data_IF_797292735959
#
_entry.id   IF_797292735959
#
_cell.length_a   1.000
_cell.length_b   1.000
_cell.length_c   1.000
_cell.angle_alpha   90.00
_cell.angle_beta   90.00
_cell.angle_gamma   90.00
#
_symmetry.space_group_name_H-M   'P 1'
#
loop_
_entity.id
_entity.type
_entity.pdbx_description
1 polymer ?
#
# COMPACT_ATOMS: atom_id res chain seq x y z
N UNK A 1 -6.33 -40.26 -3.46
CA UNK A 1 -6.44 -39.32 -3.74
C UNK A 1 -5.07 -38.55 -3.04
N UNK A 2 -4.29 -37.88 -3.63
CA UNK A 2 -2.74 -37.57 -3.38
C UNK A 2 -2.92 -36.66 -1.70
N UNK A 3 -1.57 -36.89 -1.09
CA UNK A 3 -2.10 -35.70 0.14
C UNK A 3 -1.14 -34.28 0.10
N UNK A 4 -1.45 -33.42 0.87
CA UNK A 4 -0.73 -32.26 1.48
C UNK A 4 1.10 -31.94 0.91
N UNK A 5 1.73 -33.15 1.71
CA UNK A 5 3.54 -33.27 1.57
C UNK A 5 3.54 -33.06 -0.19
N UNK A 6 3.08 -34.01 -1.20
CA UNK A 6 3.28 -34.66 -2.26
C UNK A 6 3.09 -33.56 -3.26
N UNK A 7 1.84 -33.24 -3.16
CA UNK A 7 1.61 -31.78 -3.67
C UNK A 7 2.30 -30.34 -3.42
N UNK A 8 2.57 -30.12 -2.17
CA UNK A 8 3.31 -29.25 -2.28
C UNK A 8 4.86 -29.55 -2.49
N UNK A 9 5.44 -30.47 -2.30
CA UNK A 9 6.74 -30.60 -3.07
C UNK A 9 7.03 -30.33 -4.10
N UNK A 10 5.77 -30.61 -5.35
CA UNK A 10 5.93 -30.64 -6.11
C UNK A 10 5.96 -28.93 -6.95
N UNK A 11 4.50 -28.28 -6.12
CA UNK A 11 4.57 -26.75 -6.29
C UNK A 11 5.71 -26.35 -5.68
N UNK A 12 6.86 -26.84 -4.90
CA UNK A 12 8.35 -26.20 -4.58
C UNK A 12 9.07 -26.47 -5.39
N UNK A 13 8.78 -27.53 -6.08
CA UNK A 13 10.34 -27.43 -7.14
C UNK A 13 9.51 -27.19 -8.60
N UNK A 14 8.45 -26.33 -8.73
CA UNK A 14 8.05 -25.84 -9.99
C UNK A 14 8.11 -24.45 -9.46
N UNK A 15 8.36 -23.95 -8.77
CA UNK A 15 8.86 -22.60 -8.11
C UNK A 15 9.98 -22.37 -7.84
N UNK A 16 10.86 -23.65 -8.28
CA UNK A 16 12.55 -23.52 -8.05
C UNK A 16 13.58 -22.13 -8.26
N UNK A 17 12.82 -21.40 -9.41
CA UNK A 17 13.54 -20.44 -9.57
C UNK A 17 13.07 -19.23 -9.26
N UNK A 18 11.98 -18.81 -7.75
CA UNK A 18 11.53 -17.80 -7.28
C UNK A 18 12.55 -18.23 -6.12
N UNK A 19 12.54 -16.19 -5.25
CA UNK A 19 13.67 -16.47 -4.51
C UNK A 19 12.88 -17.40 -2.70
N UNK A 20 11.62 -17.34 -2.84
CA UNK A 20 10.82 -17.42 -1.65
C UNK A 20 9.67 -19.13 -2.32
N UNK A 21 10.09 -19.92 -3.43
CA UNK A 21 9.41 -20.86 -3.55
C UNK A 21 8.93 -22.06 -2.45
N UNK A 22 9.14 -22.31 -1.44
CA UNK A 22 8.30 -22.94 -0.36
C UNK A 22 7.65 -21.69 0.30
N UNK A 23 7.53 -20.97 0.84
CA UNK A 23 6.56 -19.90 1.26
C UNK A 23 5.49 -19.36 0.46
N UNK A 24 5.57 -19.27 -0.56
CA UNK A 24 4.63 -19.20 -2.00
C UNK A 24 3.81 -19.39 -2.30
N UNK A 25 4.55 -21.17 -2.19
CA UNK A 25 4.03 -22.37 -2.66
C UNK A 25 2.55 -22.86 -1.22
N UNK A 26 3.58 -22.39 -0.05
CA UNK A 26 2.70 -22.81 1.12
C UNK A 26 1.45 -22.03 1.48
N UNK A 27 1.61 -20.99 1.09
CA UNK A 27 0.58 -19.59 1.09
C UNK A 27 -0.65 -20.01 -0.01
N UNK A 28 -0.10 -20.45 -0.92
CA UNK A 28 -1.51 -20.54 -1.82
C UNK A 28 -1.87 -21.86 -1.50
N UNK A 29 -1.18 -22.83 -1.37
CA UNK A 29 -2.39 -24.17 -0.48
C UNK A 29 -2.90 -23.81 0.68
N UNK A 30 -2.19 -22.96 1.47
CA UNK A 30 -3.12 -22.70 2.68
C UNK A 30 -4.57 -22.01 2.61
N UNK A 31 -4.48 -21.01 1.12
CA UNK A 31 -5.13 -20.34 0.72
C UNK A 31 -6.69 -21.26 0.22
N UNK A 32 -6.03 -22.41 -0.87
CA UNK A 32 -7.13 -23.10 -1.38
C UNK A 32 -8.06 -24.04 0.10
N UNK A 33 -7.25 -24.46 0.76
CA UNK A 33 -7.54 -25.07 2.20
C UNK A 33 -8.73 -24.31 2.68
N UNK A 34 -8.39 -23.12 2.65
CA UNK A 34 -9.03 -22.10 4.15
C UNK A 34 -8.15 -22.67 5.68
N UNK A 35 -6.71 -22.81 5.89
CA UNK A 35 -6.70 -23.26 6.77
C UNK A 35 -4.80 -21.82 7.13
N UNK A 36 -4.52 -22.11 8.22
CA UNK A 36 -3.45 -21.52 8.49
C UNK A 36 -1.81 -22.33 8.20
N UNK A 37 -1.30 -21.63 7.26
CA UNK A 37 -0.02 -22.06 6.91
C UNK A 37 0.70 -23.02 8.24
N UNK A 38 0.66 -23.43 9.18
CA UNK A 38 0.86 -24.42 10.02
C UNK A 38 0.12 -25.52 10.35
N UNK A 39 -0.71 -25.41 9.60
CA UNK A 39 -1.88 -26.66 9.18
C UNK A 39 -1.47 -28.03 8.42
N UNK A 40 -0.55 -27.30 7.63
CA UNK A 40 0.62 -28.08 6.21
C UNK A 40 1.36 -28.85 7.17
N UNK A 41 2.22 -28.24 7.98
CA UNK A 41 3.33 -29.21 8.92
C UNK A 41 2.27 -30.20 9.49
N UNK A 42 1.25 -29.75 10.43
CA UNK A 42 0.63 -30.65 11.36
C UNK A 42 0.16 -31.93 10.67
N UNK A 43 -0.78 -32.02 9.39
CA UNK A 43 -1.57 -32.70 8.53
C UNK A 43 -0.93 -33.28 6.95
N UNK A 44 0.63 -33.22 7.02
CA UNK A 44 1.35 -33.90 5.84
C UNK A 44 0.50 -34.74 5.07
N UNK A 45 -0.30 -35.65 6.03
CA UNK A 45 -0.82 -36.64 5.26
C UNK A 45 -2.65 -36.65 5.22
N UNK A 46 -2.72 -35.48 5.02
CA UNK A 46 -4.41 -34.66 4.58
C UNK A 46 -4.47 -35.02 3.46
N UNK A 47 -5.63 -35.84 2.97
CA UNK A 47 -5.93 -35.59 1.46
C UNK A 47 -6.67 -34.52 0.57
N UNK A 48 -6.02 -34.64 -0.53
CA UNK A 48 -6.85 -33.38 -1.22
C UNK A 48 -7.75 -33.51 -1.78
N UNK A 49 -8.56 -33.59 -2.32
CA UNK A 49 -10.08 -33.52 -3.17
C UNK A 49 -9.19 -32.92 -4.72
N UNK A 50 -9.97 -33.59 -5.90
CA UNK A 50 -9.71 -33.02 -6.82
C UNK A 50 -9.45 -31.67 -7.32
N UNK A 51 -10.75 -31.38 -6.59
CA UNK A 51 -10.85 -29.64 -7.37
C UNK A 51 -10.03 -28.57 -5.91
N UNK A 52 -9.45 -28.86 -5.09
CA UNK A 52 -8.75 -28.37 -4.59
C UNK A 52 -7.18 -28.48 -5.35
N UNK A 53 -6.74 -29.45 -5.93
CA UNK A 53 -5.66 -29.66 -6.49
C UNK A 53 -6.19 -28.74 -7.94
N UNK A 54 -6.98 -29.03 -8.65
CA UNK A 54 -6.82 -28.17 -9.66
C UNK A 54 -7.29 -26.41 -9.40
N UNK A 55 -7.42 -26.03 -8.06
CA UNK A 55 -7.21 -24.40 -7.94
C UNK A 55 -6.34 -24.74 -7.46
N UNK A 56 -5.36 -25.10 -7.06
CA UNK A 56 -3.85 -25.05 -6.62
C UNK A 56 -3.22 -24.81 -7.85
N UNK A 57 -3.41 -25.77 -8.33
CA UNK A 57 -2.38 -25.85 -9.74
C UNK A 57 -2.76 -24.58 -10.61
N UNK A 58 -4.36 -24.57 -10.51
CA UNK A 58 -4.63 -23.21 -11.74
C UNK A 58 -3.77 -21.88 -10.81
N UNK A 59 -3.69 -22.06 -9.36
CA UNK A 59 -2.63 -20.57 -8.85
C UNK A 59 -1.57 -20.55 -8.82
N UNK A 60 -1.07 -21.69 -9.30
CA UNK A 60 0.47 -22.55 -9.52
C UNK A 60 1.36 -21.84 -10.78
N UNK A 61 0.32 -21.91 -11.83
CA UNK A 61 0.38 -21.45 -13.18
C UNK A 61 0.27 -19.83 -13.36
N UNK A 62 -0.78 -19.21 -12.78
CA UNK A 62 -0.82 -18.00 -12.83
C UNK A 62 0.53 -17.15 -12.14
N UNK A 63 0.86 -17.64 -11.13
CA UNK A 63 2.32 -17.32 -10.41
C UNK A 63 3.48 -17.49 -10.88
N UNK A 64 3.36 -18.67 -11.76
CA UNK A 64 4.64 -18.84 -12.64
C UNK A 64 5.02 -17.65 -13.73
N UNK A 65 3.53 -17.21 -14.22
CA UNK A 65 3.37 -16.09 -15.33
C UNK A 65 3.84 -14.94 -14.63
N UNK A 66 3.90 -15.00 -13.18
CA UNK A 66 4.66 -13.27 -12.56
C UNK A 66 3.50 -12.69 -11.96
N UNK A 67 2.38 -13.12 -11.77
CA UNK A 67 1.19 -12.39 -11.18
C UNK A 67 1.32 -12.44 -9.44
N UNK A 68 1.44 -11.46 -9.01
CA UNK A 68 1.48 -10.99 -7.52
C UNK A 68 1.01 -12.13 -6.48
N UNK A 69 1.83 -12.76 -5.52
CA UNK A 69 0.91 -13.18 -4.35
C UNK A 69 -0.73 -13.00 -3.59
N UNK A 70 -0.44 -11.47 -3.45
CA UNK A 70 -1.63 -10.43 -2.98
C UNK A 70 -2.42 -10.95 -4.14
N UNK A 71 -2.57 -10.23 -5.58
CA UNK A 71 -3.73 -10.44 -6.37
C UNK A 71 -4.31 -11.81 -6.41
N UNK A 72 -3.58 -12.97 -6.43
CA UNK A 72 -3.61 -14.31 -6.35
C UNK A 72 -4.72 -14.84 -5.27
N UNK A 73 -4.02 -14.24 -3.76
CA UNK A 73 -5.17 -14.42 -2.77
C UNK A 73 -6.53 -13.70 -2.46
N UNK A 74 -6.07 -12.46 -3.11
CA UNK A 74 -7.29 -11.32 -3.16
C UNK A 74 -7.11 -9.99 -1.85
N UNK A 75 -6.06 -10.86 -1.41
CA UNK A 75 -5.64 -9.95 0.12
C UNK A 75 -4.76 -9.61 -0.18
N UNK A 76 -4.15 -8.86 1.07
CA UNK A 76 -2.87 -8.28 2.15
C UNK A 76 -2.67 -7.60 3.01
N UNK A 77 -2.08 -8.09 4.24
CA UNK A 77 -1.45 -7.55 5.44
C UNK A 77 -1.34 -6.29 5.22
N UNK A 78 -1.45 -5.35 6.03
CA UNK A 78 -1.26 -3.94 6.37
C UNK A 78 -1.50 -3.76 7.35
N UNK A 79 -0.40 -3.32 8.81
CA UNK A 79 -0.84 -2.37 9.59
C UNK A 79 -1.78 -3.21 10.75
N UNK A 80 -1.64 -4.74 10.33
CA UNK A 80 -2.31 -5.54 11.71
C UNK A 80 -3.90 -5.73 10.61
N UNK A 81 -4.14 -5.25 9.41
CA UNK A 81 -5.36 -5.02 8.87
C UNK A 81 -5.20 -5.67 7.47
N UNK A 82 -5.80 -6.94 7.33
CA UNK A 82 -6.17 -7.50 6.01
C UNK A 82 -7.20 -6.80 5.25
N UNK A 83 -6.28 -6.08 3.92
CA UNK A 83 -6.97 -5.28 3.37
C UNK A 83 -6.59 -6.18 2.03
N UNK A 84 -8.35 -6.17 1.24
CA UNK A 84 -8.68 -6.96 -0.24
C UNK A 84 -7.96 -5.89 -0.93
N UNK A 85 -7.02 -6.18 -2.22
CA UNK A 85 -6.37 -5.64 -3.05
C UNK A 85 -6.73 -6.13 -4.40
N UNK A 86 -6.54 -5.34 -5.71
CA UNK A 86 -6.84 -6.24 -7.29
C UNK A 86 -5.95 -5.40 -8.04
N UNK A 87 -5.72 -6.01 -9.45
CA UNK A 87 -5.17 -5.06 -9.85
C UNK A 87 -5.54 -3.48 -10.34
N UNK A 88 -6.69 -2.98 -9.58
CA UNK A 88 -6.76 -1.61 -9.56
C UNK A 88 -6.62 -0.70 -8.54
N UNK A 89 -5.35 -1.91 -7.80
CA UNK A 89 -4.77 -0.52 -6.99
C UNK A 89 -3.37 -1.31 -6.20
N UNK A 90 -1.92 -0.36 -6.18
CA UNK A 90 -0.88 -0.51 -5.52
C UNK A 90 -1.03 -1.82 -4.09
N UNK A 91 -0.71 -2.79 -4.35
CA UNK A 91 -0.15 -3.85 -3.41
C UNK A 91 0.65 -2.83 -1.86
N UNK A 92 -0.11 -2.93 -0.98
CA UNK A 92 0.45 -2.01 0.13
C UNK A 92 1.43 -2.89 0.61
N UNK A 93 2.69 -1.39 0.72
CA UNK A 93 4.27 -2.13 1.17
C UNK A 93 4.48 -1.71 2.73
N UNK A 94 5.28 -2.70 3.25
CA UNK A 94 5.66 -3.09 4.66
C UNK A 94 6.51 -1.34 4.62
N UNK A 95 6.99 -0.93 3.81
CA UNK A 95 7.68 0.43 4.61
C UNK A 95 6.72 1.60 4.52
N UNK A 96 5.76 1.90 3.99
CA UNK A 96 4.42 2.49 3.85
C UNK A 96 3.87 2.60 5.36
N UNK A 97 3.96 1.84 6.30
CA UNK A 97 3.71 1.43 7.65
C UNK A 97 4.26 2.49 8.58
N UNK A 98 5.66 2.99 7.59
CA UNK A 98 6.41 4.15 8.54
C UNK A 98 5.59 5.56 8.28
N UNK A 99 5.33 5.47 7.15
CA UNK A 99 4.26 7.22 6.82
C UNK A 99 3.08 7.02 7.81
N UNK A 100 2.50 6.08 8.48
CA UNK A 100 1.49 6.12 9.07
C UNK A 100 2.12 6.41 10.33
N UNK A 101 2.93 5.71 10.91
CA UNK A 101 3.66 6.20 12.32
C UNK A 101 3.90 7.49 12.29
N UNK A 102 4.51 8.10 11.17
CA UNK A 102 5.00 9.43 11.35
C UNK A 102 3.67 10.07 11.44
N UNK A 103 2.43 9.84 10.48
CA UNK A 103 1.14 10.68 10.98
C UNK A 103 0.78 10.51 12.06
N UNK A 104 0.67 9.45 12.77
CA UNK A 104 0.28 8.95 14.46
C UNK A 104 1.16 9.81 15.23
N UNK A 105 2.55 10.19 15.33
CA UNK A 105 2.98 10.77 16.22
C UNK A 105 2.69 11.90 15.85
N UNK A 106 2.21 12.69 15.29
CA UNK A 106 1.59 14.18 14.64
C UNK A 106 0.07 14.35 15.12
N UNK A 107 -0.74 13.16 15.52
CA UNK A 107 -2.03 13.21 15.92
C UNK A 107 -1.81 12.84 17.21
N UNK A 108 -2.61 13.44 18.15
CA UNK A 108 -2.60 12.84 19.37
C UNK A 108 -3.92 12.19 19.71
N UNK A 109 -4.09 11.08 20.93
CA UNK A 109 -5.15 9.54 21.06
C UNK A 109 -6.17 10.60 20.71
N UNK A 110 -6.63 11.71 21.16
CA UNK A 110 -8.12 12.25 21.20
C UNK A 110 -7.99 13.04 19.99
N UNK A 111 -7.38 13.43 19.21
CA UNK A 111 -7.57 14.15 18.35
C UNK A 111 -9.01 14.01 17.19
N UNK A 112 -9.50 14.88 16.86
CA UNK A 112 -10.64 15.48 16.21
C UNK A 112 -10.51 16.35 14.70
N UNK A 113 -8.85 16.07 14.60
CA UNK A 113 -8.33 16.62 13.55
C UNK A 113 -8.89 16.08 11.66
N UNK A 114 -8.49 16.96 10.65
CA UNK A 114 -8.92 16.37 9.64
C UNK A 114 -7.78 15.97 9.21
N UNK A 115 -7.77 14.83 8.69
CA UNK A 115 -6.75 14.38 7.90
C UNK A 115 -7.12 13.81 6.53
N UNK A 116 -6.42 14.19 5.32
CA UNK A 116 -6.23 13.52 3.93
C UNK A 116 -5.40 12.82 3.45
N UNK A 117 -5.54 11.96 3.12
CA UNK A 117 -4.66 10.45 2.59
C UNK A 117 -4.75 10.83 0.76
N UNK A 118 -4.06 11.53 0.07
CA UNK A 118 -4.08 11.69 -1.80
C UNK A 118 -3.01 10.64 -2.05
N UNK A 119 -4.22 10.02 -3.02
CA UNK A 119 -4.02 8.82 -3.91
C UNK A 119 -3.96 7.40 -2.19
N UNK A 120 -5.22 7.61 -2.35
CA UNK A 120 -5.26 6.15 -1.18
C UNK A 120 -5.25 4.45 -1.64
N UNK A 121 -5.09 4.55 -2.67
CA UNK A 121 -5.52 3.14 -3.34
C UNK A 121 -6.12 1.97 -2.93
N UNK A 122 -5.93 1.32 -2.11
CA UNK A 122 -6.88 0.11 -1.02
C UNK A 122 -7.47 0.60 -0.18
N UNK A 123 -6.96 2.39 0.46
CA UNK A 123 -7.21 2.42 1.88
C UNK A 123 -6.40 2.44 2.93
N UNK A 124 -5.17 1.30 2.60
CA UNK A 124 -3.94 1.36 3.42
C UNK A 124 -3.70 2.64 4.73
N UNK A 125 -3.27 3.49 4.44
CA UNK A 125 -2.71 4.60 4.82
C UNK A 125 -4.35 5.26 5.99
N UNK A 126 -5.29 5.76 5.01
CA UNK A 126 -6.06 5.83 5.64
C UNK A 126 -6.94 5.01 6.55
N UNK A 127 -7.28 3.53 6.12
CA UNK A 127 -7.69 2.41 7.28
C UNK A 127 -7.29 2.31 8.27
N UNK A 128 -5.73 2.49 8.32
CA UNK A 128 -4.42 2.33 9.50
C UNK A 128 -4.54 3.61 10.41
N UNK A 129 -4.52 4.67 9.99
CA UNK A 129 -4.61 6.14 10.36
C UNK A 129 -6.20 5.99 11.36
N UNK A 130 -7.83 5.73 10.84
CA UNK A 130 -8.58 5.85 11.44
C UNK A 130 -9.18 4.58 12.33
N UNK A 131 -8.32 3.65 12.13
CA UNK A 131 -8.28 2.58 13.36
C UNK A 131 -7.50 3.55 14.60
N UNK A 132 -6.54 3.51 13.92
CA UNK A 132 -5.60 4.23 15.53
C UNK A 132 -6.18 5.48 16.14
N UNK A 133 -6.84 5.95 15.31
CA UNK A 133 -7.19 7.88 15.88
C UNK A 133 -8.86 7.59 15.58
N UNK A 134 -9.50 7.21 16.12
CA UNK A 134 -10.98 6.90 15.79
C UNK A 134 -11.63 8.21 15.79
N UNK A 135 -11.28 9.52 16.59
CA UNK A 135 -12.26 10.66 16.83
C UNK A 135 -11.47 11.77 15.32
N UNK A 136 -10.11 11.62 14.54
CA UNK A 136 -10.04 12.30 13.56
C UNK A 136 -10.86 11.71 12.51
N UNK A 137 -11.28 12.92 11.80
CA UNK A 137 -12.24 13.11 10.35
C UNK A 137 -11.04 12.89 8.94
N UNK A 138 -11.26 11.71 8.53
CA UNK A 138 -10.34 10.74 7.50
C UNK A 138 -11.45 11.66 6.16
N UNK A 139 -10.41 11.90 5.22
CA UNK A 139 -10.92 11.86 3.87
C UNK A 139 -9.68 11.39 2.83
N UNK A 140 -9.83 10.85 2.58
CA UNK A 140 -9.15 9.31 1.53
C UNK A 140 -9.86 10.04 -0.04
N UNK A 141 -8.73 10.38 -0.96
CA UNK A 141 -9.23 10.20 -2.16
C UNK A 141 -8.18 9.09 -3.60
N UNK A 142 -8.70 9.21 -4.28
CA UNK A 142 -8.14 8.65 -5.91
C UNK A 142 -8.48 8.94 -6.79
N UNK A 143 -7.53 9.70 -7.41
CA UNK A 143 -7.85 9.87 -9.38
C UNK A 143 -8.95 8.22 -9.81
N UNK A 144 -8.24 7.16 -9.17
CA UNK A 144 -9.26 6.17 -9.89
C UNK A 144 -10.45 5.81 -8.86
N UNK A 145 -11.70 5.62 -9.66
CA UNK A 145 -13.06 5.16 -8.95
C UNK A 145 -12.78 3.42 -8.77
N UNK A 146 -11.90 2.91 -9.33
CA UNK A 146 -11.65 1.54 -9.21
C UNK A 146 -10.95 1.13 -7.83
N UNK A 147 -10.11 2.12 -7.88
CA UNK A 147 -9.44 2.10 -6.14
C UNK A 147 -10.28 2.86 -5.13
N UNK A 148 -11.08 3.12 -5.22
CA UNK A 148 -11.80 3.74 -3.92
C UNK A 148 -12.98 2.98 -3.63
N UNK A 149 -13.29 2.20 -5.01
CA UNK A 149 -14.70 0.85 -4.49
C UNK A 149 -13.82 0.00 -3.38
N UNK A 150 -12.93 -0.40 -3.75
CA UNK A 150 -11.61 -1.20 -3.19
C UNK A 150 -11.63 -0.51 -1.71
N UNK A 151 -11.20 1.10 -1.87
CA UNK A 151 -10.55 1.15 -0.09
C UNK A 151 -12.39 0.74 0.56
N UNK A 152 -12.98 1.79 -0.03
CA UNK A 152 -14.69 1.64 0.56
C UNK A 152 -15.17 0.33 1.10
N UNK A 153 -15.17 -0.90 0.32
CA UNK A 153 -15.24 -2.13 0.64
C UNK A 153 -14.38 -2.81 1.69
N UNK A 154 -13.04 -2.64 1.81
CA UNK A 154 -12.20 -2.74 2.97
C UNK A 154 -12.47 -1.86 4.12
N UNK A 155 -13.18 -0.33 3.84
CA UNK A 155 -13.34 -0.04 5.29
C UNK A 155 -14.85 -0.28 5.73
N UNK A 156 -15.75 -1.12 5.22
CA UNK A 156 -16.85 -1.64 4.91
C UNK A 156 -16.44 -2.77 5.94
N UNK A 157 -15.82 -3.79 5.33
CA UNK A 157 -15.04 -5.02 6.01
C UNK A 157 -14.60 -4.67 7.45
N UNK A 158 -13.96 -3.99 7.14
CA UNK A 158 -13.42 -3.01 9.14
C UNK A 158 -14.19 -2.31 10.05
N UNK A 159 -15.08 -1.78 9.63
CA UNK A 159 -16.09 -0.95 10.69
C UNK A 159 -15.82 0.50 10.69
N UNK A 160 -14.86 0.48 9.39
CA UNK A 160 -14.85 2.17 9.80
C UNK A 160 -15.42 2.91 8.19
N UNK A 161 -16.54 2.56 8.45
CA UNK A 161 -17.56 3.61 7.50
C UNK A 161 -17.03 5.34 7.64
N UNK A 162 -17.04 6.05 9.01
CA UNK A 162 -16.83 7.38 9.30
C UNK A 162 -15.52 7.92 8.09
N UNK A 163 -14.80 7.16 7.32
CA UNK A 163 -14.05 7.38 6.29
C UNK A 163 -14.71 7.85 5.41
N UNK A 164 -14.45 9.30 4.55
CA UNK A 164 -15.12 9.84 3.72
C UNK A 164 -13.89 9.60 2.70
N UNK A 165 -14.63 8.90 1.57
CA UNK A 165 -13.80 8.33 -0.12
C UNK A 165 -14.56 9.76 -1.18
N UNK A 166 -13.51 10.10 -1.53
CA UNK A 166 -14.13 10.99 -2.86
C UNK A 166 -12.87 11.17 -4.02
N UNK A 167 -13.77 10.44 -5.24
CA UNK A 167 -12.64 10.91 -6.38
C UNK A 167 -12.23 12.11 -6.64
N UNK A 168 -10.79 12.35 -6.84
CA UNK A 168 -9.98 13.83 -7.07
C UNK A 168 -8.62 13.44 -7.77
N UNK A 169 -8.59 14.57 -8.78
CA UNK A 169 -6.86 14.49 -8.74
C UNK A 169 -6.17 15.17 -8.04
N UNK A 170 -5.88 14.43 -7.01
CA UNK A 170 -4.92 15.23 -5.87
C UNK A 170 -6.37 16.20 -5.09
N UNK A 171 -6.07 17.37 -5.20
CA UNK A 171 -6.58 18.70 -4.67
C UNK A 171 -8.02 18.88 -5.40
N UNK A 172 -7.90 18.94 -6.57
CA UNK A 172 -8.53 19.35 -7.30
C UNK A 172 -10.65 19.24 -6.56
N UNK A 173 -10.95 18.26 -6.43
CA UNK A 173 -11.72 17.86 -5.76
C UNK A 173 -12.22 18.85 -4.14
N UNK A 174 -11.09 19.13 -4.14
CA UNK A 174 -10.75 19.33 -2.10
C UNK A 174 -11.18 21.18 -1.90
N UNK A 175 -11.04 22.16 -2.87
CA UNK A 175 -10.66 23.30 -2.88
C UNK A 175 -11.07 24.11 -1.51
N UNK A 176 -12.55 23.64 -1.07
CA UNK A 176 -12.25 24.13 0.53
C UNK A 176 -12.00 23.43 1.45
N UNK A 177 -11.22 22.58 1.65
CA UNK A 177 -11.01 21.61 2.37
C UNK A 177 -9.28 22.19 2.92
N UNK A 178 -9.13 21.69 4.23
CA UNK A 178 -8.37 22.42 5.46
C UNK A 178 -7.65 21.12 6.01
N UNK A 179 -6.62 20.85 6.61
CA UNK A 179 -6.27 19.47 6.83
C UNK A 179 -5.29 19.67 7.97
N UNK A 180 -5.16 19.32 9.16
CA UNK A 180 -3.78 19.36 9.83
C UNK A 180 -2.72 18.17 10.01
N UNK A 181 -3.04 16.87 9.22
CA UNK A 181 -2.36 16.56 8.94
C UNK A 181 -2.83 15.78 7.07
N UNK A 182 -1.75 16.12 6.52
CA UNK A 182 -1.64 15.34 4.96
C UNK A 182 -0.85 14.74 4.66
N UNK A 183 -1.12 13.51 3.95
CA UNK A 183 -0.33 12.33 4.40
C UNK A 183 -0.60 11.65 2.50
N UNK A 184 0.09 10.58 1.92
CA UNK A 184 0.21 10.18 0.77
C UNK A 184 1.40 9.69 0.27
N UNK A 185 1.25 8.45 -0.26
CA UNK A 185 2.49 7.18 -1.32
C UNK A 185 2.38 7.55 -2.75
N UNK A 186 2.66 9.08 -2.84
CA UNK A 186 2.13 9.37 -4.49
C UNK A 186 3.05 8.13 -5.40
N UNK A 187 2.73 7.95 -6.59
CA UNK A 187 3.73 7.40 -7.68
C UNK A 187 5.11 8.12 -7.71
N UNK A 188 6.32 7.52 -7.67
CA UNK A 188 7.74 8.44 -7.69
C UNK A 188 8.59 7.46 -8.77
N UNK A 189 8.21 6.46 -9.46
CA UNK A 189 8.74 6.11 -10.24
C UNK A 189 9.01 6.61 -11.50
N UNK A 190 10.51 6.48 -12.18
CA UNK A 190 10.79 7.37 -13.23
C UNK A 190 10.06 6.37 -14.45
N UNK A 191 9.87 7.13 -15.80
CA UNK A 191 9.24 6.04 -16.37
C UNK A 191 10.06 5.66 -17.44
N UNK A 192 11.46 5.82 -17.00
CA UNK A 192 12.12 5.00 -17.77
C UNK A 192 13.00 4.26 -16.94
N UNK A 193 12.69 3.55 -15.78
CA UNK A 193 12.83 2.61 -14.80
C UNK A 193 12.47 1.62 -15.30
N UNK A 194 14.06 0.07 -15.13
CA UNK A 194 13.62 -0.82 -15.79
C UNK A 194 12.81 -1.77 -14.72
N UNK A 195 12.99 -1.32 -13.36
CA UNK A 195 11.97 -2.29 -12.71
C UNK A 195 10.40 -2.23 -12.63
N UNK A 196 10.15 -1.23 -13.18
CA UNK A 196 8.64 -1.07 -14.09
C UNK A 196 8.14 -2.31 -15.05
N UNK A 197 9.18 -3.09 -15.49
CA UNK A 197 9.11 -4.23 -16.30
C UNK A 197 8.76 -5.96 -15.74
N UNK A 198 9.62 -5.56 -14.31
CA UNK A 198 10.33 -6.83 -13.69
C UNK A 198 8.98 -7.17 -12.89
N UNK A 199 9.71 -8.21 -12.15
CA UNK A 199 8.76 -8.92 -11.41
C UNK A 199 7.20 -8.59 -11.16
N UNK A 200 6.83 -8.46 -9.77
CA UNK A 200 5.60 -8.16 -9.60
C UNK A 200 5.00 -6.94 -9.83
N UNK A 201 5.70 -5.85 -9.72
CA UNK A 201 5.40 -4.55 -9.90
C UNK A 201 4.68 -4.11 -11.63
N UNK A 202 4.93 -5.32 -12.54
CA UNK A 202 4.83 -5.26 -14.20
C UNK A 202 2.76 -5.70 -14.32
N UNK A 203 2.33 -5.84 -13.14
CA UNK A 203 1.03 -6.23 -12.82
C UNK A 203 -0.04 -5.46 -11.84
N UNK A 204 0.95 -4.03 -11.33
CA UNK A 204 0.24 -3.03 -11.01
C UNK A 204 -0.11 -1.76 -11.42
N UNK A 205 -0.90 -0.90 -11.22
CA UNK A 205 -1.74 -0.42 -11.93
C UNK A 205 -0.53 0.95 -11.95
N UNK A 206 0.19 1.30 -13.81
CA UNK A 206 1.05 1.99 -14.22
C UNK A 206 1.00 3.91 -13.63
N UNK A 207 -0.48 4.11 -13.62
CA UNK A 207 -0.53 5.20 -12.85
C UNK A 207 -0.37 5.58 -11.28
N UNK A 208 -0.27 4.12 -10.83
CA UNK A 208 -0.06 4.36 -9.41
C UNK A 208 1.80 4.04 -9.20
N UNK A 209 2.56 3.90 -9.94
CA UNK A 209 4.32 3.70 -9.67
C UNK A 209 4.56 4.82 -10.57
N UNK A 210 4.31 5.73 -12.01
CA UNK A 210 4.99 6.23 -12.56
C UNK A 210 4.34 7.69 -12.63
N UNK A 211 5.47 8.91 -12.02
CA UNK A 211 5.40 10.02 -11.65
C UNK A 211 6.47 10.88 -12.91
N UNK A 212 6.40 11.11 -14.03
CA UNK A 212 7.06 11.58 -14.91
C UNK A 212 8.78 10.89 -15.08
N UNK A 213 9.89 12.28 -15.55
CA UNK A 213 11.10 11.42 -16.12
C UNK A 213 11.73 10.87 -14.76
N UNK A 214 11.65 11.91 -13.61
CA UNK A 214 12.94 11.19 -12.68
C UNK A 214 12.23 11.02 -11.56
N UNK A 215 10.33 11.10 -11.39
CA UNK A 215 9.33 9.80 -10.28
C UNK A 215 9.35 11.14 -9.59
N UNK A 216 9.42 12.44 -9.53
CA UNK A 216 9.38 13.82 -9.09
C UNK A 216 8.02 14.31 -9.26
N UNK A 217 7.39 14.07 -10.39
CA UNK A 217 6.19 14.76 -11.07
C UNK A 217 4.90 15.28 -9.68
N UNK A 218 4.79 14.11 -8.99
CA UNK A 218 3.60 13.74 -8.56
C UNK A 218 3.72 14.75 -6.77
N UNK A 219 5.41 14.19 -6.81
CA UNK A 219 5.68 15.00 -5.31
C UNK A 219 5.70 16.28 -5.24
N UNK A 220 6.42 16.89 -6.58
CA UNK A 220 6.46 18.17 -6.45
C UNK A 220 4.98 19.22 -6.37
N UNK A 221 4.11 18.53 -7.11
CA UNK A 221 2.91 18.66 -7.69
C UNK A 221 2.08 19.00 -6.02
N UNK A 222 1.96 18.11 -4.85
CA UNK A 222 1.78 17.56 -3.38
C UNK A 222 2.45 18.65 -3.06
N UNK A 223 3.37 19.04 -2.70
CA UNK A 223 4.22 20.01 -2.19
C UNK A 223 3.65 21.56 -2.40
N UNK A 224 3.28 21.72 -3.54
CA UNK A 224 3.06 22.50 -4.05
C UNK A 224 1.41 23.02 -3.44
N UNK A 225 0.85 22.16 -3.73
CA UNK A 225 -0.60 21.90 -3.33
C UNK A 225 -1.41 22.26 -1.74
N UNK A 226 -0.53 20.85 -1.25
CA UNK A 226 -0.93 21.40 -0.08
C UNK A 226 -0.59 22.32 0.99
N UNK A 227 0.56 23.45 0.22
CA UNK A 227 0.51 24.65 1.62
C UNK A 227 -0.63 25.04 1.79
N UNK A 228 -1.44 25.54 1.00
CA UNK A 228 -2.51 26.03 0.97
C UNK A 228 -3.53 25.50 1.60
N UNK A 229 -3.66 24.13 1.60
CA UNK A 229 -4.70 23.48 1.96
C UNK A 229 -4.07 22.81 3.72
N UNK A 230 -3.15 23.10 3.57
CA UNK A 230 -2.76 23.00 5.80
C UNK A 230 -3.40 23.98 6.62
N UNK A 231 -3.91 23.87 7.60
CA UNK A 231 -3.76 24.46 8.73
C UNK A 231 -2.60 25.21 9.54
N UNK A 232 -2.78 26.07 9.32
CA UNK A 232 -1.10 26.61 10.58
C UNK A 232 -1.05 25.60 11.57
N UNK A 233 0.66 25.01 11.27
CA UNK A 233 1.42 24.24 11.97
C UNK A 233 0.73 23.16 11.68
N UNK A 234 -0.02 22.31 10.41
CA UNK A 234 -0.17 21.36 9.90
C UNK A 234 0.89 20.61 8.84
N UNK A 235 0.76 19.78 9.06
CA UNK A 235 1.81 18.77 8.42
C UNK A 235 1.89 18.11 7.09
N UNK A 236 2.58 17.56 6.18
CA UNK A 236 2.82 17.05 5.24
C UNK A 236 3.70 16.21 5.19
N UNK A 237 3.25 14.66 5.10
CA UNK A 237 4.47 13.82 5.15
C UNK A 237 4.48 13.31 3.81
N UNK A 238 5.49 12.50 3.01
CA UNK A 238 5.51 12.22 1.71
C UNK A 238 6.10 10.61 1.81
N UNK A 239 6.02 9.49 1.04
CA UNK A 239 6.62 8.42 0.83
C UNK A 239 7.36 9.04 -0.43
N UNK A 240 8.46 8.64 -1.00
CA UNK A 240 9.78 8.69 -1.47
C UNK A 240 10.24 7.32 -1.79
N UNK A 241 11.26 7.35 -3.48
CA UNK A 241 12.58 6.57 -3.48
C UNK A 241 13.27 7.08 -2.51
N UNK A 242 14.44 5.65 -1.80
CA UNK A 242 15.19 5.59 -1.11
C UNK A 242 16.12 7.12 -1.89
N UNK A 243 16.47 7.40 -2.83
CA UNK A 243 17.66 8.05 -3.64
C UNK A 243 16.88 9.25 -3.89
N UNK A 244 15.95 9.87 -3.56
CA UNK A 244 14.92 10.97 -3.67
C UNK A 244 14.72 11.74 -2.45
N UNK A 245 15.30 11.61 -1.28
CA UNK A 245 14.94 12.12 -0.01
C UNK A 245 15.26 14.12 -0.05
N UNK A 246 16.74 14.24 -0.64
CA UNK A 246 17.42 15.25 -0.88
C UNK A 246 16.86 16.19 -2.00
N UNK A 247 16.06 15.48 -2.77
CA UNK A 247 15.30 16.45 -3.72
C UNK A 247 14.24 17.00 -3.47
N UNK A 248 13.23 16.08 -2.28
CA UNK A 248 12.38 16.09 -2.07
C UNK A 248 12.38 17.34 -0.31
N UNK A 249 12.97 17.40 0.21
CA UNK A 249 13.83 18.23 1.32
C UNK A 249 14.01 19.74 0.41
N UNK A 250 14.84 19.78 -0.59
CA UNK A 250 15.41 20.55 -1.29
C UNK A 250 12.90 21.60 -1.91
N UNK A 251 12.68 20.65 -1.99
CA UNK A 251 11.39 21.30 -2.72
C UNK A 251 10.63 21.99 -1.79
N UNK A 252 10.52 20.97 -0.57
CA UNK A 252 9.94 21.44 0.63
C UNK A 252 10.17 22.88 0.94
N UNK A 253 11.77 23.23 1.24
CA UNK A 253 11.98 24.04 1.96
C UNK A 253 11.93 25.08 0.76
N UNK A 254 12.65 25.00 -0.67
CA UNK A 254 11.77 26.48 -1.65
C UNK A 254 10.65 26.80 -1.99
N UNK A 255 9.37 25.94 -0.80
CA UNK A 255 8.10 26.15 -1.23
C UNK A 255 7.91 27.27 0.38
N UNK A 256 8.71 26.63 1.30
CA UNK A 256 8.63 27.48 2.57
C UNK A 256 8.08 26.93 4.00
N UNK A 257 7.75 25.29 3.70
CA UNK A 257 7.94 24.42 4.56
C UNK A 257 8.80 24.47 6.03
N UNK A 258 8.76 24.15 6.76
CA UNK A 258 9.54 24.55 8.26
C UNK A 258 9.82 22.76 9.16
N UNK A 259 10.51 22.64 9.78
CA UNK A 259 10.80 21.33 10.36
C UNK A 259 10.47 20.27 9.39
N UNK A 260 11.76 20.55 8.02
CA UNK A 260 11.50 19.49 7.30
C UNK A 260 12.69 18.21 7.85
N UNK A 261 12.40 17.09 8.16
CA UNK A 261 12.55 15.84 8.60
C UNK A 261 12.67 14.31 7.61
N UNK A 262 13.73 13.96 7.25
CA UNK A 262 13.68 12.17 6.33
C UNK A 262 13.97 11.35 7.22
N UNK A 263 12.77 10.46 6.89
CA UNK A 263 12.97 9.44 8.39
C UNK A 263 13.01 7.64 7.14
N UNK A 264 14.05 7.28 7.89
CA UNK A 264 14.47 5.95 7.41
C UNK A 264 13.24 4.53 7.29
N UNK A 265 13.11 4.01 6.78
CA UNK A 265 12.68 2.36 6.75
C UNK A 265 13.23 1.70 7.79
N UNK A 266 12.84 0.47 8.18
CA UNK A 266 13.50 -0.48 8.89
C UNK A 266 15.10 -1.12 8.15
N UNK A 267 15.26 -0.97 6.90
CA UNK A 267 16.31 -0.98 6.16
C UNK A 267 17.40 -0.14 6.35
N UNK A 268 17.20 1.48 6.58
CA UNK A 268 17.87 2.15 6.77
C UNK A 268 18.25 2.82 5.64
N UNK A 269 16.82 2.70 4.87
CA UNK A 269 16.64 3.96 3.81
C UNK A 269 15.66 4.63 3.35
N UNK A 270 16.09 5.65 3.46
CA UNK A 270 15.60 6.95 3.51
C UNK A 270 13.84 6.69 2.17
N UNK A 271 12.79 7.36 3.33
CA UNK A 271 11.52 6.66 2.85
C UNK A 271 10.43 7.60 3.04
N UNK A 272 9.87 8.25 3.93
CA UNK A 272 9.27 9.30 4.25
C UNK A 272 10.22 10.82 4.54
N UNK A 273 9.66 11.88 3.87
CA UNK A 273 10.17 13.16 4.17
C UNK A 273 8.64 13.88 4.58
N UNK A 274 8.65 14.85 5.81
CA UNK A 274 7.73 15.38 6.25
C UNK A 274 8.05 16.95 6.37
N UNK A 275 6.97 17.90 6.30
CA UNK A 275 7.25 19.15 6.49
C UNK A 275 6.42 20.22 7.12
N UNK A 276 6.24 20.78 7.43
CA UNK A 276 5.24 21.40 8.65
C UNK A 276 5.54 22.76 7.90
N UNK A 277 3.48 23.04 7.73
CA UNK A 277 3.59 24.60 7.51
C UNK A 277 3.39 25.88 8.23
N UNK A 278 4.58 27.04 8.21
CA UNK A 278 4.73 27.72 9.38
C UNK A 278 3.25 28.16 9.76
#
# INVERSE_FOLDING_TARGET
>A
MPTIQPVLEAAIQLFSQLDSARLEAEVLLSHVLRVKRSYLYTWPNGLLTAHQINQFQALCQRRLQGEPIAYLLGHKEFWSLELQVTPATLIPRPETELLVEQALARLPIQSDAQVVDLGTGSGAIALAIARERPRCRVLATDNAPEALVIAQQNAQRLGLQRIQFRVSDWWQALEQVTAAVVVSNPPYVAITDPHLTQGDVRYEPRNALISGKNGLAAIRLLITQSLVHLEPKGWLLLEHGYNQAAAVQKLLTRQGYAMITTYPDLAGQPRVTVGQKP
#
